data_IF_623321244675
#
_entry.id   IF_623321244675
#
_cell.length_a   1.000
_cell.length_b   1.000
_cell.length_c   1.000
_cell.angle_alpha   90.00
_cell.angle_beta   90.00
_cell.angle_gamma   90.00
#
_symmetry.space_group_name_H-M   'P 1'
#
loop_
_entity.id
_entity.type
_entity.pdbx_description
1 polymer ?
#
# COMPACT_ATOMS: atom_id res chain seq x y z
N UNK A 1 41.45 -5.42 -11.51
CA UNK A 1 41.66 -5.70 -12.72
C UNK A 1 40.18 -6.75 -12.90
N UNK A 2 39.74 -7.55 -12.01
CA UNK A 2 38.39 -8.58 -11.86
C UNK A 2 37.30 -7.48 -12.09
N UNK A 3 37.09 -6.46 -11.04
CA UNK A 3 35.82 -5.52 -10.60
C UNK A 3 35.61 -4.82 -11.95
N UNK A 4 36.01 -4.89 -12.55
CA UNK A 4 36.05 -4.05 -13.94
C UNK A 4 34.98 -4.95 -14.81
N UNK A 5 34.47 -6.54 -14.61
CA UNK A 5 34.47 -6.91 -15.84
C UNK A 5 33.07 -7.69 -15.10
N UNK A 6 32.70 -7.19 -14.06
CA UNK A 6 31.42 -7.41 -12.84
C UNK A 6 30.30 -6.08 -13.62
N UNK A 7 30.34 -4.99 -13.77
CA UNK A 7 30.37 -3.81 -14.00
C UNK A 7 29.71 -3.61 -15.43
N UNK A 8 30.06 -4.49 -16.32
CA UNK A 8 28.82 -4.96 -17.75
C UNK A 8 28.31 -5.40 -18.10
N UNK A 9 27.23 -6.16 -17.01
CA UNK A 9 25.78 -7.14 -17.02
C UNK A 9 24.88 -5.78 -17.36
N UNK A 10 24.04 -6.70 -18.47
CA UNK A 10 22.46 -5.86 -18.10
C UNK A 10 21.85 -7.48 -17.31
N UNK A 11 20.79 -7.09 -16.56
CA UNK A 11 19.83 -7.64 -15.91
C UNK A 11 18.09 -7.57 -16.42
N UNK A 12 17.45 -8.40 -16.23
CA UNK A 12 16.12 -8.43 -16.86
C UNK A 12 15.06 -7.91 -15.20
N UNK A 13 14.44 -6.64 -15.79
CA UNK A 13 13.92 -6.60 -14.38
C UNK A 13 12.65 -6.57 -14.95
N UNK A 14 11.59 -7.45 -14.37
CA UNK A 14 10.45 -8.35 -14.43
C UNK A 14 9.54 -7.46 -13.39
N UNK A 15 8.31 -7.07 -13.99
CA UNK A 15 7.17 -7.10 -13.41
C UNK A 15 6.19 -7.75 -13.52
N UNK A 16 5.21 -8.60 -12.44
CA UNK A 16 4.41 -9.66 -12.89
C UNK A 16 3.09 -9.64 -12.16
N UNK A 17 2.34 -9.74 -12.22
CA UNK A 17 1.18 -9.84 -11.27
C UNK A 17 0.79 -11.21 -10.78
N UNK A 18 0.14 -10.90 -9.58
CA UNK A 18 -0.04 -12.45 -8.64
C UNK A 18 -0.88 -13.66 -9.92
N UNK A 19 -1.20 -13.79 -10.73
CA UNK A 19 -2.44 -14.04 -11.45
C UNK A 19 -1.88 -14.35 -13.13
N UNK A 20 -0.45 -13.64 -13.36
CA UNK A 20 0.80 -13.57 -14.36
C UNK A 20 -0.04 -13.30 -15.44
N UNK A 21 -1.18 -12.37 -15.66
CA UNK A 21 -1.72 -12.20 -16.78
C UNK A 21 -1.50 -10.95 -17.64
N UNK A 22 -0.41 -10.60 -16.52
CA UNK A 22 0.36 -9.12 -16.85
C UNK A 22 1.43 -9.16 -16.13
N UNK A 23 2.66 -9.31 -17.66
CA UNK A 23 4.70 -9.67 -17.20
C UNK A 23 4.89 -8.81 -18.14
N UNK A 24 5.81 -7.31 -17.62
CA UNK A 24 6.27 -6.30 -18.24
C UNK A 24 8.01 -6.73 -17.89
N UNK A 25 8.45 -6.42 -19.12
CA UNK A 25 10.28 -6.79 -18.65
C UNK A 25 10.72 -5.87 -19.62
N UNK A 26 12.03 -4.96 -19.30
CA UNK A 26 13.44 -3.94 -19.55
C UNK A 26 14.27 -4.76 -18.96
N UNK A 27 15.32 -4.34 -20.05
CA UNK A 27 16.74 -4.76 -19.65
C UNK A 27 17.38 -3.16 -18.82
N UNK A 28 18.10 -3.64 -17.51
CA UNK A 28 18.61 -2.56 -17.49
C UNK A 28 20.02 -2.78 -16.97
N UNK A 29 21.38 -1.61 -17.10
CA UNK A 29 22.79 -2.47 -16.55
C UNK A 29 22.39 -2.59 -15.11
N UNK A 30 23.70 -3.53 -15.21
CA UNK A 30 23.80 -3.53 -13.41
C UNK A 30 24.18 -2.62 -12.68
N UNK A 31 25.08 -2.12 -12.94
CA UNK A 31 25.41 -0.35 -12.67
C UNK A 31 24.53 0.52 -12.20
N UNK A 32 23.01 0.20 -12.70
CA UNK A 32 21.56 0.98 -12.05
C UNK A 32 21.52 0.76 -10.92
N UNK A 33 21.86 -0.88 -10.36
CA UNK A 33 21.70 -1.34 -9.15
C UNK A 33 22.16 -0.47 -7.60
N UNK A 34 22.00 0.08 -6.48
CA UNK A 34 20.52 -0.33 -6.32
C UNK A 34 19.48 0.11 -7.27
N UNK A 35 18.16 -0.34 -7.51
CA UNK A 35 17.37 0.75 -8.07
C UNK A 35 16.84 1.89 -6.65
N UNK A 36 16.58 3.31 -6.75
CA UNK A 36 15.96 3.95 -5.91
C UNK A 36 14.66 4.37 -5.95
N UNK A 37 13.71 3.94 -4.91
CA UNK A 37 12.51 3.52 -4.80
C UNK A 37 11.88 4.98 -3.89
N UNK A 38 10.55 4.86 -3.88
CA UNK A 38 9.98 6.17 -3.12
C UNK A 38 8.79 5.64 -2.43
N UNK A 39 8.40 5.53 -1.32
CA UNK A 39 7.14 5.11 -0.42
C UNK A 39 6.66 6.45 -0.09
N UNK A 40 5.37 6.13 -0.42
CA UNK A 40 4.02 7.33 0.07
C UNK A 40 3.34 7.06 0.89
N UNK A 41 3.31 7.57 1.95
CA UNK A 41 2.42 7.31 2.93
C UNK A 41 1.07 7.96 3.21
N UNK A 42 0.38 9.16 2.53
CA UNK A 42 -0.29 9.87 2.32
C UNK A 42 -1.47 9.07 2.72
N UNK A 43 -2.79 9.48 3.15
CA UNK A 43 -3.96 8.19 3.08
C UNK A 43 -4.66 8.27 1.71
N UNK A 44 -4.68 8.74 0.26
CA UNK A 44 -5.28 8.51 -0.41
C UNK A 44 -4.36 7.66 -0.59
N UNK A 45 -2.99 7.04 -0.82
CA UNK A 45 -2.87 5.98 -1.11
C UNK A 45 -3.00 4.86 -0.02
N UNK A 46 -2.84 5.17 1.13
CA UNK A 46 -3.46 4.35 1.98
C UNK A 46 -4.24 3.29 1.56
N UNK A 47 -5.78 4.40 1.37
CA UNK A 47 -7.11 3.86 1.47
C UNK A 47 -7.29 3.65 -0.17
N UNK A 48 -6.03 3.31 -1.32
CA UNK A 48 -6.76 3.01 -2.24
C UNK A 48 -5.88 1.49 -2.61
N UNK A 49 -4.35 0.96 -1.45
CA UNK A 49 -3.70 -0.51 -1.41
C UNK A 49 -4.53 -0.87 -0.33
N UNK A 50 -5.00 -0.32 0.50
CA UNK A 50 -5.34 -1.04 1.66
C UNK A 50 -3.58 -1.42 2.92
N UNK A 51 -3.23 -0.83 1.66
CA UNK A 51 -1.43 -0.97 2.71
C UNK A 51 -1.15 0.24 3.10
N UNK A 52 -0.21 0.24 4.59
CA UNK A 52 0.38 0.97 5.31
C UNK A 52 1.12 2.23 4.61
N UNK A 53 1.68 2.11 3.61
CA UNK A 53 2.25 3.15 2.02
C UNK A 53 1.70 1.98 1.17
N UNK A 54 2.42 2.67 0.11
CA UNK A 54 2.47 2.53 -1.36
C UNK A 54 4.10 2.62 -1.98
N UNK A 55 4.99 1.68 -2.33
CA UNK A 55 5.94 2.02 -2.73
C UNK A 55 6.38 1.99 -4.14
N UNK A 56 7.07 2.82 -4.83
CA UNK A 56 6.85 2.84 -6.33
C UNK A 56 8.65 3.32 -6.51
N UNK A 57 8.98 2.69 -8.03
CA UNK A 57 10.47 3.15 -8.66
C UNK A 57 9.97 3.53 -10.10
N UNK A 58 10.39 4.54 -11.04
CA UNK A 58 10.41 4.75 -12.30
C UNK A 58 10.59 3.26 -13.09
N UNK A 59 9.81 3.35 -13.83
CA UNK A 59 9.66 1.93 -14.51
C UNK A 59 11.26 2.70 -15.81
N UNK A 60 11.81 1.75 -16.06
CA UNK A 60 13.31 2.33 -16.97
C UNK A 60 12.88 2.08 -17.93
N UNK A 61 13.48 2.93 -19.14
CA UNK A 61 13.27 2.93 -20.26
C UNK A 61 12.53 4.51 -21.24
N UNK A 62 12.51 4.30 -22.55
CA UNK A 62 11.44 5.36 -23.28
C UNK A 62 10.53 5.81 -22.84
N UNK A 63 10.22 6.86 -22.10
CA UNK A 63 9.25 6.92 -22.01
C UNK A 63 7.41 6.73 -23.08
N UNK A 64 8.13 7.17 -24.09
CA UNK A 64 7.02 6.61 -25.49
C UNK A 64 6.73 5.45 -25.91
N UNK A 65 7.75 4.18 -25.09
CA UNK A 65 7.63 3.04 -25.30
C UNK A 65 7.03 2.11 -24.08
N UNK A 66 7.37 2.53 -23.08
CA UNK A 66 6.90 2.20 -21.97
C UNK A 66 4.96 3.31 -22.28
N UNK A 67 4.80 4.12 -22.04
CA UNK A 67 3.14 4.39 -22.50
C UNK A 67 2.79 3.56 -23.19
N UNK A 68 2.89 3.31 -24.94
CA UNK A 68 2.47 2.61 -25.62
C UNK A 68 2.34 1.01 -25.41
N UNK A 69 3.58 0.16 -24.29
CA UNK A 69 3.59 -0.81 -23.72
C UNK A 69 2.18 -0.99 -22.43
N UNK A 70 1.93 0.29 -22.04
CA UNK A 70 0.83 0.06 -20.95
C UNK A 70 -0.30 0.43 -21.23
N UNK A 71 -0.46 1.47 -22.19
CA UNK A 71 -1.26 1.91 -22.72
C UNK A 71 -2.58 0.88 -23.79
N UNK A 72 -1.82 -0.23 -24.23
CA UNK A 72 -2.05 -1.47 -24.76
C UNK A 72 -2.16 -2.51 -24.38
N UNK A 73 -2.26 -2.34 -23.00
CA UNK A 73 -2.04 -3.55 -21.91
C UNK A 73 -4.02 -3.01 -21.39
N UNK A 74 -4.35 -4.43 -20.65
CA UNK A 74 -5.74 -4.54 -20.20
C UNK A 74 -5.84 -4.31 -18.62
N UNK A 75 -4.81 -3.01 -18.08
CA UNK A 75 -4.62 -2.99 -16.79
C UNK A 75 -6.26 -1.93 -16.66
N UNK A 76 -6.68 -2.05 -15.46
CA UNK A 76 -7.51 -1.35 -14.93
C UNK A 76 -6.73 0.21 -14.51
N UNK A 77 -7.47 0.85 -14.61
CA UNK A 77 -7.18 2.31 -14.83
C UNK A 77 -8.10 3.10 -13.29
N UNK A 78 -7.43 3.49 -12.19
CA UNK A 78 -8.37 4.18 -11.37
C UNK A 78 -7.32 5.25 -11.00
N UNK A 79 -7.83 6.92 -11.36
CA UNK A 79 -7.62 8.10 -10.72
C UNK A 79 -8.03 8.23 -9.51
N UNK A 80 -7.44 8.28 -8.57
CA UNK A 80 -7.54 8.29 -7.48
C UNK A 80 -7.25 9.85 -6.88
N UNK A 81 -6.37 10.92 -7.21
CA UNK A 81 -6.24 12.14 -7.26
C UNK A 81 -5.97 12.87 -8.52
N UNK A 82 -5.52 13.92 -8.67
CA UNK A 82 -5.13 14.66 -9.81
C UNK A 82 -3.87 14.42 -10.88
N UNK A 83 -4.49 13.64 -11.68
CA UNK A 83 -2.92 13.20 -12.37
C UNK A 83 -2.24 12.59 -11.56
N UNK A 84 -3.22 11.50 -10.96
CA UNK A 84 -2.38 10.04 -10.39
C UNK A 84 -3.03 9.33 -10.92
N UNK A 85 -2.82 8.23 -11.40
CA UNK A 85 -4.10 6.84 -11.99
C UNK A 85 -3.38 5.67 -11.60
N UNK A 86 -3.78 4.92 -10.58
CA UNK A 86 -3.25 3.75 -10.41
C UNK A 86 -3.83 2.57 -11.44
N UNK A 87 -2.86 1.78 -12.15
CA UNK A 87 -2.76 0.29 -12.82
C UNK A 87 -2.61 -0.94 -12.13
N UNK A 88 -3.85 -1.54 -12.48
CA UNK A 88 -3.51 -2.89 -11.89
C UNK A 88 -4.61 -3.93 -12.52
N UNK A 89 -4.29 -5.16 -12.52
CA UNK A 89 -5.30 -6.28 -13.35
C UNK A 89 -6.37 -6.34 -12.58
N UNK A 90 -6.75 -6.67 -13.68
CA UNK A 90 -8.42 -6.92 -13.44
C UNK A 90 -8.64 -8.21 -13.10
N UNK A 91 -8.09 -9.29 -12.59
CA UNK A 91 -8.14 -10.78 -12.44
C UNK A 91 -7.93 -10.70 -10.73
N UNK A 92 -6.29 -10.69 -10.50
CA UNK A 92 -5.81 -10.57 -8.97
C UNK A 92 -5.83 -8.84 -8.67
N UNK A 93 -6.14 -7.92 -8.84
CA UNK A 93 -6.04 -6.34 -8.46
C UNK A 93 -4.50 -6.24 -8.01
N UNK A 94 -3.24 -6.98 -7.93
CA UNK A 94 -2.31 -6.78 -8.42
C UNK A 94 -1.92 -5.02 -8.90
N UNK A 95 -1.47 -4.44 -7.90
CA UNK A 95 -1.64 -3.03 -8.49
C UNK A 95 0.01 -3.15 -8.73
N UNK A 96 -0.07 -2.85 -10.22
CA UNK A 96 1.01 -2.86 -10.84
C UNK A 96 2.30 -1.86 -11.22
N UNK A 97 1.24 -0.25 -11.78
CA UNK A 97 1.91 0.77 -12.06
C UNK A 97 1.26 1.99 -11.71
N UNK A 98 2.01 2.95 -11.48
CA UNK A 98 1.47 4.18 -10.99
C UNK A 98 1.44 4.88 -12.33
N UNK A 99 0.59 5.89 -12.69
CA UNK A 99 0.87 6.81 -14.08
C UNK A 99 0.59 8.49 -13.55
N UNK A 100 1.54 9.30 -13.63
CA UNK A 100 1.38 10.53 -12.95
C UNK A 100 1.84 11.32 -14.57
N UNK A 101 1.34 12.78 -14.25
CA UNK A 101 1.51 13.75 -15.66
C UNK A 101 3.14 13.82 -15.89
N UNK A 102 3.32 13.98 -17.08
CA UNK A 102 4.99 14.47 -17.77
C UNK A 102 5.09 15.57 -17.42
N UNK A 103 6.40 15.41 -17.29
CA UNK A 103 7.31 16.82 -17.01
C UNK A 103 7.87 17.56 -18.50
N UNK A 104 8.11 18.50 -18.01
CA UNK A 104 9.28 19.28 -19.51
C UNK A 104 8.34 19.33 -20.74
N UNK A 105 9.47 19.48 -21.90
CA UNK A 105 8.72 18.96 -23.40
C UNK A 105 7.70 17.92 -23.98
N UNK A 106 7.91 17.15 -23.20
CA UNK A 106 6.72 16.04 -23.36
C UNK A 106 5.80 16.07 -22.21
N UNK A 107 5.29 16.72 -21.87
CA UNK A 107 4.02 16.61 -20.88
C UNK A 107 2.56 16.16 -21.43
N UNK A 108 2.78 15.69 -22.52
CA UNK A 108 1.68 15.18 -23.53
C UNK A 108 2.15 13.48 -23.04
N UNK A 109 3.27 12.72 -22.55
CA UNK A 109 3.75 11.68 -22.51
C UNK A 109 3.64 11.40 -21.09
N UNK A 110 2.71 10.58 -20.08
CA UNK A 110 2.80 10.27 -18.82
C UNK A 110 4.33 9.70 -18.27
N UNK A 111 4.37 10.13 -16.78
CA UNK A 111 5.64 9.40 -16.22
C UNK A 111 4.96 7.78 -15.84
N UNK A 112 5.37 6.98 -15.39
CA UNK A 112 5.34 5.29 -15.10
C UNK A 112 6.26 4.98 -13.71
N UNK A 113 5.65 4.66 -12.71
CA UNK A 113 6.30 4.03 -11.52
C UNK A 113 5.33 2.87 -11.68
N UNK A 114 7.04 1.70 -11.30
CA UNK A 114 6.28 0.32 -11.09
C UNK A 114 6.00 0.31 -9.43
N UNK A 115 5.18 -0.20 -8.86
CA UNK A 115 4.70 -0.95 -7.85
C UNK A 115 6.28 -2.46 -7.38
N UNK A 116 6.95 -1.84 -6.26
CA UNK A 116 8.20 -2.59 -5.86
C UNK A 116 7.78 -3.89 -5.72
N UNK A 117 6.33 -4.03 -5.09
CA UNK A 117 5.90 -6.03 -4.78
C UNK A 117 5.95 -6.53 -6.01
N UNK A 118 5.65 -5.97 -6.91
CA UNK A 118 5.16 -6.56 -8.22
C UNK A 118 6.28 -7.38 -8.65
N UNK A 119 7.30 -6.57 -8.45
CA UNK A 119 9.20 -6.96 -8.97
C UNK A 119 9.40 -8.63 -8.88
N UNK A 120 9.75 -9.20 -9.74
CA UNK A 120 10.52 -10.62 -9.35
C UNK A 120 11.88 -10.22 -8.47
N UNK A 121 12.13 -11.03 -7.36
CA UNK A 121 13.38 -11.11 -7.13
C UNK A 121 14.58 -11.12 -7.75
N UNK A 122 15.59 -10.41 -7.86
CA UNK A 122 16.79 -10.57 -8.19
C UNK A 122 18.16 -10.62 -7.28
N UNK A 123 18.52 -12.31 -7.52
CA UNK A 123 19.54 -12.37 -6.47
C UNK A 123 21.05 -11.06 -6.50
N UNK A 124 21.17 -10.69 -6.08
CA UNK A 124 21.92 -9.76 -5.60
C UNK A 124 22.91 -10.01 -4.56
N UNK A 125 23.20 -11.57 -4.37
CA UNK A 125 23.96 -11.95 -3.04
C UNK A 125 25.53 -11.64 -3.33
N UNK A 126 25.73 -11.59 -4.39
CA UNK A 126 27.28 -11.32 -4.91
C UNK A 126 27.49 -9.47 -5.38
N UNK A 127 26.44 -9.01 -4.59
CA UNK A 127 26.52 -7.50 -5.49
C UNK A 127 26.73 -6.85 -4.04
N UNK A 128 27.81 -5.89 -3.54
CA UNK A 128 27.80 -4.87 -2.41
C UNK A 128 26.36 -4.01 -2.08
N UNK A 129 25.73 -3.90 -3.27
CA UNK A 129 24.44 -3.36 -3.02
C UNK A 129 23.05 -3.88 -3.33
N UNK A 130 22.34 -3.56 -2.89
CA UNK A 130 21.11 -4.28 -2.66
C UNK A 130 20.19 -4.06 -4.45
N UNK A 131 18.91 -4.91 -4.53
CA UNK A 131 18.34 -4.99 -5.34
C UNK A 131 17.54 -3.56 -5.67
N UNK A 132 16.96 -3.05 -4.38
CA UNK A 132 15.95 -1.72 -4.34
C UNK A 132 16.58 -0.50 -2.97
N UNK A 133 16.68 0.41 -3.07
CA UNK A 133 17.14 1.10 -1.74
C UNK A 133 15.98 2.14 -1.51
N UNK A 134 15.48 2.12 -0.66
CA UNK A 134 14.39 3.32 -0.12
C UNK A 134 15.26 4.35 -0.18
N UNK A 135 15.02 5.66 -1.12
CA UNK A 135 15.80 7.13 -0.92
C UNK A 135 14.40 7.73 0.25
N UNK A 136 13.57 7.66 -0.54
CA UNK A 136 12.35 8.85 0.24
C UNK A 136 11.23 8.02 1.21
N UNK A 137 11.06 8.39 2.22
CA UNK A 137 9.68 8.38 2.81
C UNK A 137 8.60 9.85 2.74
N UNK A 138 7.38 9.79 2.11
CA UNK A 138 6.88 11.08 1.87
C UNK A 138 5.46 10.94 1.86
N UNK A 139 5.03 12.00 2.35
CA UNK A 139 3.82 12.49 3.26
C UNK A 139 3.66 11.87 4.54
N UNK A 140 4.94 12.16 5.10
CA UNK A 140 4.77 10.66 6.45
C UNK A 140 3.86 11.95 7.70
N UNK A 141 3.73 13.18 7.18
CA UNK A 141 3.02 13.60 8.32
C UNK A 141 0.98 12.84 8.56
N UNK A 142 0.74 12.48 7.35
CA UNK A 142 -0.38 12.25 7.15
C UNK A 142 -0.90 10.80 8.67
N UNK A 143 0.38 10.31 8.89
CA UNK A 143 0.31 8.63 9.37
C UNK A 143 0.07 9.44 10.86
N UNK A 144 0.41 10.47 11.18
CA UNK A 144 0.45 11.08 12.78
C UNK A 144 1.55 9.94 13.38
N UNK A 145 1.58 8.57 13.28
CA UNK A 145 2.25 8.30 13.87
C UNK A 145 3.79 7.43 13.42
N UNK A 146 3.84 8.21 12.64
CA UNK A 146 5.07 8.07 11.66
C UNK A 146 4.85 6.89 10.29
N UNK A 147 3.73 5.78 10.72
CA UNK A 147 3.36 4.94 9.93
C UNK A 147 4.07 3.37 10.13
N UNK A 148 4.24 3.13 8.31
CA UNK A 148 5.10 2.12 8.11
C UNK A 148 7.45 2.45 8.27
N UNK A 149 7.41 3.63 8.75
CA UNK A 149 8.69 4.67 8.57
C UNK A 149 9.72 3.75 9.89
N UNK A 150 9.22 3.83 11.55
CA UNK A 150 9.91 3.10 12.01
C UNK A 150 10.72 1.78 11.65
N UNK A 151 10.29 1.03 11.09
CA UNK A 151 10.19 -0.28 10.72
C UNK A 151 11.20 -0.32 9.59
N UNK A 152 11.27 0.66 8.50
CA UNK A 152 11.97 0.83 7.05
C UNK A 152 13.20 1.73 7.20
N UNK A 153 13.03 2.45 8.15
CA UNK A 153 14.69 3.48 8.15
C UNK A 153 15.80 2.98 7.90
N UNK A 154 15.56 1.61 8.70
CA UNK A 154 17.22 0.69 8.65
C UNK A 154 16.83 -0.39 7.55
N UNK A 155 15.96 -0.39 6.23
CA UNK A 155 15.85 -1.48 5.29
C UNK A 155 17.18 -1.02 4.18
N UNK A 156 17.66 -0.16 4.17
CA UNK A 156 18.48 0.05 3.11
C UNK A 156 19.98 -0.78 3.53
N UNK A 157 21.13 -1.63 3.00
CA UNK A 157 21.95 -1.72 2.93
C UNK A 157 23.04 -1.09 3.98
N UNK A 158 23.63 -1.71 4.80
CA UNK A 158 24.45 -1.06 6.17
C UNK A 158 25.78 0.17 5.18
N UNK A 159 25.94 0.17 4.25
CA UNK A 159 26.60 1.32 3.31
C UNK A 159 25.58 2.29 3.05
N UNK A 160 24.63 1.74 2.68
CA UNK A 160 24.06 3.04 1.73
C UNK A 160 23.13 4.46 3.04
N UNK A 161 23.05 4.91 2.44
CA UNK A 161 22.16 6.18 3.37
C UNK A 161 20.87 5.59 3.82
N UNK A 162 20.29 5.83 4.92
CA UNK A 162 19.07 5.79 5.48
C UNK A 162 17.86 6.28 4.64
N UNK A 163 16.46 6.62 4.41
CA UNK A 163 15.62 7.08 3.75
C UNK A 163 15.53 8.28 4.00
N UNK A 164 15.40 9.32 3.30
CA UNK A 164 14.82 10.49 3.85
C UNK A 164 13.61 10.82 4.47
N UNK A 165 12.91 11.35 5.11
CA UNK A 165 11.58 11.34 5.51
C UNK A 165 11.29 12.67 5.65
N UNK A 166 9.96 13.22 4.77
CA UNK A 166 9.08 14.44 4.55
C UNK A 166 8.10 14.30 4.86
N UNK A 167 8.09 15.77 5.60
CA UNK A 167 6.01 15.37 5.96
C UNK A 167 5.42 15.82 4.93
N UNK A 168 5.99 15.97 3.68
CA UNK A 168 4.54 15.94 2.92
C UNK A 168 5.04 15.39 1.33
N UNK A 169 5.46 15.74 0.51
CA UNK A 169 5.92 15.56 -0.73
C UNK A 169 7.72 15.33 -1.17
N UNK A 170 8.41 15.08 -1.28
CA UNK A 170 9.80 15.49 -1.58
C UNK A 170 10.17 16.55 -1.85
N UNK A 171 11.25 17.16 -0.58
CA UNK A 171 11.87 18.14 -0.76
C UNK A 171 11.09 19.34 -0.43
N UNK A 172 10.39 18.89 0.86
CA UNK A 172 9.12 19.84 1.56
C UNK A 172 9.63 20.28 3.08
N UNK A 173 8.93 19.74 3.88
CA UNK A 173 9.87 19.63 5.20
C UNK A 173 10.40 18.60 5.30
N UNK A 174 12.03 18.61 5.76
CA UNK A 174 12.48 16.97 6.07
C UNK A 174 12.20 17.10 7.77
N UNK A 175 11.69 16.03 8.59
CA UNK A 175 11.44 15.32 9.72
C UNK A 175 13.24 15.68 10.14
N UNK A 176 13.72 16.19 11.25
CA UNK A 176 15.13 16.15 11.71
C UNK A 176 15.46 14.36 11.82
N UNK A 177 16.60 14.50 11.02
CA UNK A 177 17.00 13.10 10.64
C UNK A 177 17.23 12.32 11.07
N UNK A 178 16.51 10.83 10.85
CA UNK A 178 17.51 9.63 11.37
C UNK A 178 17.10 8.40 12.81
N UNK A 179 16.79 9.37 13.53
CA UNK A 179 16.44 8.80 15.07
C UNK A 179 15.39 8.09 14.72
N UNK A 180 15.58 6.88 15.09
CA UNK A 180 14.02 5.51 14.98
C UNK A 180 13.48 6.22 16.20
N UNK A 181 12.60 6.94 15.46
CA UNK A 181 11.50 8.30 15.83
C UNK A 181 9.98 7.36 16.56
N UNK A 182 9.88 6.00 16.88
CA UNK A 182 9.17 5.44 17.50
C UNK A 182 8.13 6.80 18.42
N UNK A 183 6.99 7.46 17.87
CA UNK A 183 6.18 8.21 18.59
C UNK A 183 5.77 7.45 19.92
N UNK A 184 5.81 8.13 20.59
CA UNK A 184 5.33 7.74 22.21
C UNK A 184 3.73 7.17 21.77
N UNK A 185 3.90 6.22 22.00
CA UNK A 185 2.43 5.77 23.04
C UNK A 185 1.11 6.91 22.70
N UNK A 186 0.36 7.07 22.11
CA UNK A 186 -1.04 7.73 21.96
C UNK A 186 -1.14 7.82 23.35
N UNK A 187 -1.35 8.55 24.46
CA UNK A 187 -1.98 8.30 25.53
C UNK A 187 -3.04 9.02 25.72
N UNK A 188 -3.91 8.74 24.26
CA UNK A 188 -5.19 8.66 24.06
C UNK A 188 -6.25 7.52 24.61
N UNK A 189 -7.38 7.11 24.73
CA UNK A 189 -7.78 6.11 24.84
C UNK A 189 -7.96 6.05 22.94
N UNK A 190 -8.03 4.44 22.92
CA UNK A 190 -8.61 3.76 21.62
C UNK A 190 -10.16 4.27 21.32
N UNK A 191 -10.33 4.87 20.25
CA UNK A 191 -11.86 5.63 19.67
C UNK A 191 -12.89 4.08 20.03
N UNK A 192 -13.95 4.90 20.06
CA UNK A 192 -15.50 3.40 20.28
C UNK A 192 -15.69 3.02 19.08
N UNK A 193 -15.05 3.74 18.03
CA UNK A 193 -15.48 3.35 16.82
C UNK A 193 -13.87 3.77 15.91
N UNK A 194 -14.22 3.29 14.93
CA UNK A 194 -12.73 3.17 13.69
C UNK A 194 -13.57 3.26 12.44
N UNK A 195 -14.04 4.13 11.63
CA UNK A 195 -14.36 3.94 9.91
C UNK A 195 -12.80 2.92 9.23
N UNK A 196 -13.06 1.91 8.46
CA UNK A 196 -12.78 1.36 7.54
C UNK A 196 -13.22 1.75 6.20
N UNK A 197 -12.77 2.45 5.36
CA UNK A 197 -12.99 2.70 4.17
C UNK A 197 -12.12 2.59 2.94
N UNK A 198 -12.68 2.06 1.71
CA UNK A 198 -11.04 2.71 0.95
C UNK A 198 -11.71 3.58 -0.19
N UNK A 199 -10.94 3.89 -0.58
CA UNK A 199 -10.93 5.63 -1.31
C UNK A 199 -12.10 5.63 -2.31
N UNK A 200 -12.68 4.96 -2.57
CA UNK A 200 -13.58 4.91 -3.68
C UNK A 200 -14.75 5.56 -2.44
N UNK A 201 -14.80 4.71 -1.48
CA UNK A 201 -16.11 4.43 -0.65
C UNK A 201 -16.93 3.27 -0.95
N UNK A 202 -16.25 2.53 -2.14
CA UNK A 202 -17.35 1.32 -2.10
C UNK A 202 -17.40 0.55 -0.65
N UNK A 203 -16.15 0.13 -0.25
CA UNK A 203 -16.00 -0.66 0.91
C UNK A 203 -16.13 0.96 2.51
N UNK A 204 -17.15 0.24 2.82
CA UNK A 204 -17.56 1.45 3.83
C UNK A 204 -17.79 0.65 5.17
N UNK A 205 -17.24 0.30 6.20
CA UNK A 205 -17.47 -0.56 7.20
C UNK A 205 -17.36 1.03 8.72
N UNK A 206 -17.55 0.09 9.47
CA UNK A 206 -17.03 0.40 10.89
C UNK A 206 -16.91 -0.62 11.94
N UNK A 207 -15.67 -0.36 12.42
CA UNK A 207 -14.77 -1.37 13.13
C UNK A 207 -15.33 -0.62 14.84
N UNK A 208 -15.89 -1.14 15.56
CA UNK A 208 -16.08 -0.98 16.55
C UNK A 208 -15.05 -1.72 17.75
N UNK A 209 -14.90 -0.74 18.77
CA UNK A 209 -13.80 -1.04 19.73
C UNK A 209 -13.97 -2.51 20.41
N UNK A 210 -12.94 -3.80 19.98
CA UNK A 210 -13.08 -4.81 20.55
C UNK A 210 -12.86 -4.98 22.02
N UNK A 211 -12.09 -3.77 21.94
CA UNK A 211 -11.26 -4.39 23.31
C UNK A 211 -11.92 -4.15 24.89
N UNK A 212 -12.88 -3.65 25.01
CA UNK A 212 -14.08 -3.71 26.32
C UNK A 212 -14.25 -5.34 25.98
N UNK A 213 -14.94 -5.80 25.35
CA UNK A 213 -15.85 -7.41 24.87
C UNK A 213 -14.32 -8.09 25.11
N UNK A 214 -12.89 -7.95 24.46
CA UNK A 214 -12.43 -9.38 24.86
C UNK A 214 -11.94 -9.43 26.89
N UNK A 215 -11.40 -7.84 27.13
CA UNK A 215 -11.43 -7.36 28.93
C UNK A 215 -12.48 -7.51 29.60
N UNK A 216 -13.31 -8.78 28.72
CA UNK A 216 -14.71 -8.84 29.98
C UNK A 216 -14.69 -10.52 29.50
N UNK A 217 -13.24 -11.17 28.75
CA UNK A 217 -13.37 -12.78 28.69
C UNK A 217 -12.62 -13.15 29.83
N UNK A 218 -12.59 -14.50 29.87
CA UNK A 218 -11.03 -15.18 30.72
C UNK A 218 -10.54 -15.72 29.68
N UNK A 219 -9.32 -15.47 30.24
CA UNK A 219 -7.88 -15.19 29.47
C UNK A 219 -7.73 -16.51 28.77
N UNK A 220 -8.13 -17.33 29.27
CA UNK A 220 -8.23 -19.23 28.09
C UNK A 220 -9.56 -18.69 27.30
N UNK A 221 -10.30 -18.01 27.02
CA UNK A 221 -11.16 -18.48 26.18
C UNK A 221 -11.01 -16.63 24.71
N UNK A 222 -9.92 -16.09 25.46
CA UNK A 222 -9.41 -15.63 24.48
C UNK A 222 -9.07 -15.75 22.65
N UNK A 223 -9.64 -15.36 22.01
CA UNK A 223 -8.86 -16.14 20.64
C UNK A 223 -7.36 -15.88 20.55
N UNK A 224 -6.92 -16.46 19.63
CA UNK A 224 -5.36 -17.01 19.39
C UNK A 224 -4.91 -14.88 19.05
N UNK A 225 -5.75 -14.36 18.02
CA UNK A 225 -5.16 -13.40 17.75
C UNK A 225 -5.29 -12.11 18.68
N UNK A 226 -5.59 -12.78 19.70
CA UNK A 226 -5.80 -10.93 21.14
C UNK A 226 -4.93 -11.28 21.96
N UNK A 227 -4.27 -9.71 21.87
CA UNK A 227 -3.14 -9.96 23.38
C UNK A 227 -3.51 -10.31 24.24
N UNK A 228 -3.34 -11.16 25.47
CA UNK A 228 -3.80 -11.18 26.60
C UNK A 228 -3.44 -10.28 27.74
N UNK A 229 -2.12 -9.54 26.97
CA UNK A 229 -1.90 -7.87 28.30
C UNK A 229 -2.79 -7.03 28.05
N UNK A 230 -3.34 -6.55 26.87
CA UNK A 230 -3.46 -5.28 26.32
C UNK A 230 -4.94 -5.31 25.67
N UNK A 231 -5.64 -6.78 25.22
CA UNK A 231 -6.81 -6.68 25.02
C UNK A 231 -7.05 -6.39 23.30
N UNK A 232 -5.72 -6.00 22.72
CA UNK A 232 -5.85 -5.64 21.30
C UNK A 232 -5.61 -6.46 20.76
N UNK A 233 -6.24 -6.77 18.98
CA UNK A 233 -5.97 -7.57 17.94
C UNK A 233 -4.69 -7.74 17.48
N UNK A 234 -3.89 -8.98 17.60
CA UNK A 234 -2.76 -8.96 16.99
C UNK A 234 -2.39 -8.26 15.52
N UNK A 235 -1.52 -7.43 15.38
CA UNK A 235 -1.03 -7.24 13.99
C UNK A 235 -0.07 -7.56 13.79
N UNK A 236 -0.10 -7.85 12.42
CA UNK A 236 1.25 -8.90 11.65
C UNK A 236 1.98 -8.51 10.67
N UNK A 237 2.73 -8.54 10.22
CA UNK A 237 3.81 -8.74 8.51
C UNK A 237 3.52 -9.62 8.00
N UNK A 238 3.15 -9.83 6.60
CA UNK A 238 3.71 -10.68 5.59
C UNK A 238 4.36 -10.48 4.77
N UNK A 239 5.74 -11.10 3.74
CA UNK A 239 6.31 -11.24 3.13
C UNK A 239 5.77 -12.40 1.87
N UNK A 240 4.76 -13.21 1.98
CA UNK A 240 5.04 -14.24 0.97
C UNK A 240 4.52 -13.49 -0.65
N UNK A 241 5.09 -14.52 -1.88
CA UNK A 241 4.99 -13.83 -2.50
C UNK A 241 3.09 -13.42 -3.59
N UNK A 242 2.21 -13.98 -2.89
CA UNK A 242 0.47 -13.86 -2.60
C UNK A 242 0.34 -12.34 -1.81
N UNK A 243 1.06 -12.09 -1.18
CA UNK A 243 0.62 -10.75 -0.29
C UNK A 243 1.46 -9.94 -1.11
N UNK A 244 2.64 -9.94 -1.10
CA UNK A 244 3.06 -8.52 -2.12
C UNK A 244 2.98 -8.55 -3.45
N UNK A 245 2.78 -9.42 -4.67
CA UNK A 245 2.20 -9.33 -5.50
C UNK A 245 0.41 -8.46 -5.24
N UNK A 246 -0.13 -9.51 -4.79
CA UNK A 246 -1.46 -8.71 -4.33
C UNK A 246 -1.66 -7.42 -4.69
N UNK A 247 -0.72 -6.80 -3.62
CA UNK A 247 -0.53 -5.87 -2.56
C UNK A 247 0.00 -4.40 -3.57
N UNK A 248 1.01 -4.68 -4.03
CA UNK A 248 2.23 -3.86 -4.81
C UNK A 248 3.51 -3.35 -4.00
N UNK A 249 2.48 -4.43 -2.74
CA UNK A 249 4.41 -3.44 -1.30
C UNK A 249 5.13 -4.71 -1.31
N UNK A 250 6.19 -4.79 -0.70
CA UNK A 250 7.23 -5.33 -0.54
C UNK A 250 6.30 -6.31 1.07
N UNK A 251 6.54 -5.26 1.87
CA UNK A 251 5.58 -6.23 2.86
C UNK A 251 4.11 -5.41 3.48
N UNK A 252 3.58 -6.70 3.42
CA UNK A 252 2.14 -6.43 3.86
C UNK A 252 1.81 -6.69 4.96
N UNK A 253 0.86 -6.19 5.74
CA UNK A 253 0.26 -5.78 7.39
C UNK A 253 -1.09 -5.90 7.27
N UNK A 254 -1.62 -6.87 8.07
CA UNK A 254 -2.81 -6.92 8.32
C UNK A 254 -2.94 -7.24 10.11
N UNK A 255 -4.41 -7.34 10.52
CA UNK A 255 -4.70 -7.65 11.42
C UNK A 255 -6.20 -8.18 11.65
N UNK A 256 -6.18 -8.74 12.29
CA UNK A 256 -7.92 -9.60 12.72
C UNK A 256 -9.08 -9.18 14.14
N UNK A 257 -9.56 -9.02 12.97
CA UNK A 257 -11.11 -9.07 13.44
C UNK A 257 -12.45 -9.90 13.91
N UNK A 258 -13.12 -9.43 14.72
CA UNK A 258 -14.56 -10.86 14.44
C UNK A 258 -15.60 -10.37 14.01
N UNK A 259 -15.98 -10.43 12.81
CA UNK A 259 -17.32 -9.94 12.48
C UNK A 259 -17.97 -9.45 13.08
N UNK A 260 -18.64 -9.58 14.07
CA UNK A 260 -19.45 -8.81 15.35
C UNK A 260 -19.19 -7.46 15.93
N UNK A 261 -17.82 -7.51 15.07
CA UNK A 261 -17.04 -6.09 15.99
C UNK A 261 -17.15 -5.12 14.24
N UNK A 262 -17.44 -5.55 13.60
CA UNK A 262 -18.38 -5.03 12.19
C UNK A 262 -19.50 -4.54 12.00
N UNK A 263 -19.79 -3.13 10.96
CA UNK A 263 -20.85 -3.19 11.10
C UNK A 263 -20.58 -1.92 9.35
N UNK A 264 -21.81 -2.10 8.82
CA UNK A 264 -21.84 -0.89 7.73
C UNK A 264 -21.72 0.25 7.93
N UNK A 265 -21.38 1.70 7.50
CA UNK A 265 -21.41 3.16 8.26
C UNK A 265 -22.69 3.27 7.76
N UNK A 266 -23.25 4.01 8.60
CA UNK A 266 -25.06 4.60 8.45
C UNK A 266 -25.03 5.81 8.00
N UNK A 267 -25.41 6.03 6.83
CA UNK A 267 -25.53 7.67 5.69
C UNK A 267 -25.97 8.20 6.58
N UNK A 268 -24.79 9.72 6.93
CA UNK A 268 -25.20 10.78 7.52
C UNK A 268 -26.46 11.62 7.36
N UNK A 269 -27.44 11.10 6.14
CA UNK A 269 -28.61 12.06 5.66
C UNK A 269 -29.55 11.34 6.06
N UNK A 270 -29.75 10.27 7.05
CA UNK A 270 -30.88 9.18 7.17
C UNK A 270 -31.24 10.07 8.43
N UNK A 271 -31.56 11.73 9.14
CA UNK A 271 -32.60 11.92 9.74
C UNK A 271 -33.90 12.20 8.99
N UNK A 272 -34.33 11.05 8.81
CA UNK A 272 -35.57 11.14 8.62
C UNK A 272 -36.86 9.27 9.07
N UNK A 273 -37.49 9.45 9.42
CA UNK A 273 -38.81 8.44 9.74
C UNK A 273 -38.85 7.43 9.18
N UNK A 274 -37.73 6.96 8.39
CA UNK A 274 -37.68 5.33 7.51
C UNK A 274 -37.17 4.14 8.00
N UNK A 275 -37.32 3.74 9.04
CA UNK A 275 -36.39 2.26 9.48
C UNK A 275 -36.71 1.64 8.43
N UNK A 276 -35.77 1.60 7.25
CA UNK A 276 -35.84 0.90 6.37
C UNK A 276 -34.61 -0.36 6.89
N UNK A 277 -34.96 -1.55 7.52
CA UNK A 277 -34.35 -2.95 8.17
C UNK A 277 -33.00 -3.19 7.28
N UNK A 278 -31.96 -2.15 8.23
CA UNK A 278 -30.73 -2.74 7.72
C UNK A 278 -30.49 -3.90 7.66
N UNK A 279 -30.74 -4.88 6.64
CA UNK A 279 -29.87 -6.26 6.55
C UNK A 279 -28.69 -6.58 7.89
N UNK A 280 -28.92 -7.78 8.45
CA UNK A 280 -28.41 -7.62 9.66
C UNK A 280 -26.68 -7.73 8.70
N UNK A 281 -25.90 -7.47 10.10
CA UNK A 281 -24.19 -7.46 9.23
C UNK A 281 -23.86 -8.98 9.04
N UNK A 282 -23.04 -9.06 7.92
CA UNK A 282 -22.82 -10.52 7.46
C UNK A 282 -21.96 -11.95 8.62
N UNK A 283 -22.53 -13.00 9.06
CA UNK A 283 -22.17 -13.34 9.91
C UNK A 283 -21.16 -14.11 9.26
N UNK A 284 -20.68 -14.97 8.17
CA UNK A 284 -19.23 -15.07 7.63
C UNK A 284 -19.12 -14.44 6.22
N UNK A 285 -17.72 -14.58 6.35
CA UNK A 285 -17.09 -13.86 4.82
C UNK A 285 -17.47 -13.67 3.85
N UNK A 286 -17.85 -15.10 3.20
CA UNK A 286 -18.65 -15.33 2.24
C UNK A 286 -19.63 -14.66 1.77
N UNK A 287 -20.72 -14.21 2.90
CA UNK A 287 -21.73 -13.83 2.84
C UNK A 287 -21.33 -12.03 2.76
N UNK A 288 -20.56 -11.53 3.71
CA UNK A 288 -20.10 -10.17 3.69
C UNK A 288 -19.44 -10.02 2.21
N UNK A 289 -18.61 -10.85 1.05
CA UNK A 289 -17.76 -11.01 0.23
C UNK A 289 -19.48 -10.75 -1.16
N UNK A 290 -20.29 -10.87 -0.72
CA UNK A 290 -21.65 -11.24 -1.38
C UNK A 290 -22.10 -9.62 -1.35
N UNK A 291 -22.28 -9.47 0.07
CA UNK A 291 -22.67 -7.72 0.46
C UNK A 291 -21.84 -6.71 -0.18
N UNK A 292 -20.79 -7.00 -0.16
CA UNK A 292 -19.66 -5.97 -0.77
C UNK A 292 -19.82 -5.88 -2.56
N UNK A 293 -20.66 -7.03 -2.86
CA UNK A 293 -20.18 -7.09 -4.32
C UNK A 293 -21.67 -6.50 -4.78
N UNK A 294 -22.57 -5.83 -4.08
CA UNK A 294 -23.90 -5.52 -4.43
C UNK A 294 -23.53 -4.19 -5.45
N UNK A 295 -23.70 -3.65 -6.31
CA UNK A 295 -23.58 -2.51 -6.37
C UNK A 295 -23.93 -1.18 -5.91
N UNK A 296 -23.09 -0.38 -5.02
CA UNK A 296 -23.87 0.68 -4.49
C UNK A 296 -24.16 1.37 -6.13
N UNK A 297 -25.85 1.17 -6.52
CA UNK A 297 -25.75 2.59 -6.85
C UNK A 297 -26.29 3.48 -5.77
N UNK A 298 -26.03 4.75 -6.45
CA UNK A 298 -25.45 5.58 -5.50
C UNK A 298 -24.10 6.29 -5.25
N UNK A 299 -23.21 6.81 -6.12
CA UNK A 299 -22.53 7.42 -5.67
C UNK A 299 -21.66 8.12 -6.97
N UNK A 300 -22.75 8.69 -8.24
CA UNK A 300 -22.56 9.06 -9.34
C UNK A 300 -23.27 10.60 -8.75
N UNK A 301 -22.50 11.28 -8.49
CA UNK A 301 -22.45 12.69 -8.24
C UNK A 301 -22.42 13.59 -7.05
N UNK A 302 -20.84 13.72 -6.93
CA UNK A 302 -20.64 15.08 -6.09
C UNK A 302 -18.87 14.92 -6.95
N UNK A 303 -18.61 15.50 -7.80
CA UNK A 303 -17.23 15.86 -8.00
C UNK A 303 -17.36 17.53 -7.03
#
# INVERSE_FOLDING_TARGET
>A
MADRAEQIGSIELVAECLCKAHRFATQIPRSSLPLSSVYCHCDSCRRVTGALYSAYLPWPGSRSSIHESIRTSSLHRYEFAPSITLLSCGTCSSTMFVETAGGGEDSHIPNYGVTTGVLHNIDVSKSSSNFIDIAHHIFVADTKDGGATPWLCDSNSSSAPRPRLWSGHKDTEEFSSTERKWPLPLNTPPPNETPVRCHCGGVDLVLRNPIPYFAAMNRSELPWFIDPSSNKSLGGFDVCDSCRLSSGVDVFHWTFVLLQHLSFAVPKSSSSHLQTSQAPFPTSSTDLKSASRRPTAILAGAH
#
